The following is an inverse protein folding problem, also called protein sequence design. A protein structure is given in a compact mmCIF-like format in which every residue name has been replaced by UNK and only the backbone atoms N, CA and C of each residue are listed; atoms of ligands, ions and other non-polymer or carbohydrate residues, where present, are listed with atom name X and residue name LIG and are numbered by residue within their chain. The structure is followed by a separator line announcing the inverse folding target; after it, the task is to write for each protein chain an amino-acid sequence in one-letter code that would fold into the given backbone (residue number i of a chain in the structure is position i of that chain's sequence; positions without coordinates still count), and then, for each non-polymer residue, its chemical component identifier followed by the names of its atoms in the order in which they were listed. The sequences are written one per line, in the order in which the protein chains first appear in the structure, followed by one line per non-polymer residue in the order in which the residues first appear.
data_IF_650336970216
#
_entry.id   IF_650336970216
#
_cell.length_a   1.000
_cell.length_b   1.000
_cell.length_c   1.000
_cell.angle_alpha   90.00
_cell.angle_beta   90.00
_cell.angle_gamma   90.00
#
_symmetry.space_group_name_H-M   'P 1'
#
loop_
_entity.id
_entity.type
_entity.pdbx_description
1 polymer ?
#
# COMPACT_ATOMS: atom_id res chain seq x y z
N UNK A 1 -11.39 -13.60 3.16
CA UNK A 1 -12.22 -14.00 1.97
C UNK A 1 -11.62 -15.42 1.30
N UNK A 2 -11.63 -16.05 1.74
CA UNK A 2 -12.22 -17.46 0.86
C UNK A 2 -12.38 -17.70 -0.86
N UNK A 3 -13.29 -16.77 -1.39
CA UNK A 3 -13.70 -16.87 -2.54
C UNK A 3 -13.07 -16.13 -4.10
N UNK A 4 -12.34 -16.84 -4.69
CA UNK A 4 -11.72 -16.18 -5.83
C UNK A 4 -12.45 -15.82 -7.09
N UNK A 5 -13.38 -15.40 -7.02
CA UNK A 5 -14.79 -15.81 -7.76
C UNK A 5 -14.22 -14.23 -8.95
N UNK A 6 -15.31 -14.41 -10.16
CA UNK A 6 -15.76 -13.04 -11.31
C UNK A 6 -15.52 -11.77 -10.32
N UNK A 7 -15.82 -11.25 -9.34
CA UNK A 7 -16.06 -9.54 -8.84
C UNK A 7 -14.83 -9.88 -7.99
N UNK A 8 -14.54 -10.69 -7.12
CA UNK A 8 -12.63 -10.46 -7.08
C UNK A 8 -12.07 -9.87 -7.95
N UNK A 9 -11.78 -10.88 -9.42
CA UNK A 9 -11.13 -10.38 -10.40
C UNK A 9 -11.62 -8.89 -11.03
N UNK A 10 -12.54 -8.63 -11.03
CA UNK A 10 -13.33 -7.12 -11.51
C UNK A 10 -12.84 -6.03 -10.49
N UNK A 11 -12.69 -6.33 -9.26
CA UNK A 11 -12.17 -5.27 -8.25
C UNK A 11 -10.81 -5.54 -8.48
N UNK A 12 -10.10 -5.81 -8.54
CA UNK A 12 -8.38 -6.39 -8.67
C UNK A 12 -8.31 -5.40 -10.38
N UNK A 13 -8.89 -5.64 -11.49
CA UNK A 13 -8.28 -4.97 -12.26
C UNK A 13 -8.99 -3.60 -12.40
N UNK A 14 -10.12 -3.34 -11.80
CA UNK A 14 -10.40 -1.90 -11.41
C UNK A 14 -9.46 -0.92 -10.49
N UNK A 15 -8.91 -1.46 -9.22
CA UNK A 15 -8.08 -0.84 -8.32
C UNK A 15 -6.68 -1.04 -9.43
N UNK A 16 -6.51 -1.89 -10.56
CA UNK A 16 -4.92 -1.30 -11.28
C UNK A 16 -5.29 -0.69 -12.33
N UNK A 17 -6.76 -0.24 -12.95
CA UNK A 17 -6.91 0.57 -13.44
C UNK A 17 -6.64 1.97 -12.72
N UNK A 18 -7.18 2.16 -11.95
CA UNK A 18 -7.35 3.41 -11.19
C UNK A 18 -5.49 4.14 -10.86
N UNK A 19 -5.03 2.97 -10.12
CA UNK A 19 -3.78 3.23 -10.43
C UNK A 19 -2.46 3.94 -11.56
N UNK A 20 -3.06 2.97 -12.55
CA UNK A 20 -2.32 3.19 -14.12
C UNK A 20 -2.57 4.53 -14.37
N UNK A 21 -4.01 4.74 -14.23
CA UNK A 21 -4.77 6.29 -14.21
C UNK A 21 -3.95 7.42 -13.77
N UNK A 22 -3.88 7.38 -12.64
CA UNK A 22 -3.30 8.68 -11.55
C UNK A 22 -1.97 8.59 -11.70
N UNK A 23 -1.74 9.92 -11.77
CA UNK A 23 -0.19 10.32 -11.77
C UNK A 23 0.39 10.24 -10.32
N UNK A 24 1.31 9.82 -10.19
CA UNK A 24 1.93 9.58 -8.76
C UNK A 24 1.36 8.67 -7.73
N UNK A 25 0.62 7.59 -8.64
CA UNK A 25 0.07 6.62 -7.94
C UNK A 25 0.79 5.06 -7.51
N UNK A 26 1.35 4.69 -6.55
CA UNK A 26 2.15 3.71 -6.58
C UNK A 26 1.30 2.19 -6.22
N UNK A 27 0.37 2.98 -5.31
CA UNK A 27 -0.46 1.18 -4.54
C UNK A 27 -2.19 2.15 -4.82
N UNK A 28 -2.67 1.15 -4.32
CA UNK A 28 -4.43 1.43 -4.09
C UNK A 28 -4.60 -0.12 -3.04
N UNK A 29 -5.32 0.00 -1.97
CA UNK A 29 -5.90 -0.47 -1.19
C UNK A 29 -7.32 -0.84 -1.39
N UNK A 30 -8.26 -1.78 -1.74
CA UNK A 30 -9.59 -2.09 -1.64
C UNK A 30 -10.26 -1.14 -0.30
N UNK A 31 -9.78 -1.21 0.57
CA UNK A 31 -10.64 -0.42 1.99
C UNK A 31 -10.60 1.05 1.75
N UNK A 32 -9.76 1.32 0.73
CA UNK A 32 -9.76 3.16 -0.04
C UNK A 32 -10.91 3.47 -0.55
N UNK A 33 -11.11 2.50 -1.36
CA UNK A 33 -12.79 2.90 -2.22
C UNK A 33 -13.44 1.91 -1.39
N UNK A 34 -13.83 1.93 -0.05
CA UNK A 34 -14.84 1.68 0.58
C UNK A 34 -15.23 -0.27 0.65
N UNK A 35 -14.43 -0.93 -0.38
CA UNK A 35 -14.36 -2.35 0.09
C UNK A 35 -13.64 -2.85 0.70
N UNK A 36 -14.32 -3.84 2.10
CA UNK A 36 -13.48 -4.36 3.16
C UNK A 36 -12.34 -5.08 3.17
N UNK A 37 -12.02 -5.71 1.64
CA UNK A 37 -11.21 -6.61 1.45
C UNK A 37 -10.21 -6.64 1.11
N UNK A 38 -9.34 -7.74 2.27
CA UNK A 38 -7.49 -7.69 2.19
C UNK A 38 -6.75 -7.91 0.57
N UNK A 39 -6.87 -6.67 -0.35
CA UNK A 39 -6.64 -7.06 -1.41
C UNK A 39 -5.82 -5.20 -1.51
N UNK A 40 -4.67 -5.36 -2.46
CA UNK A 40 -3.94 -4.09 -2.96
C UNK A 40 -3.33 -4.41 -3.88
N UNK A 41 -3.03 -3.67 -5.00
CA UNK A 41 -2.23 -3.56 -5.92
C UNK A 41 -1.06 -2.17 -6.05
N UNK A 42 -0.19 -2.59 -6.73
CA UNK A 42 1.03 -1.75 -7.35
C UNK A 42 1.68 -1.52 -8.48
N UNK A 43 1.93 -0.46 -8.54
CA UNK A 43 2.25 -0.54 -9.91
C UNK A 43 3.56 0.97 -9.53
N UNK A 44 5.04 0.40 -9.52
CA UNK A 44 6.03 1.28 -9.21
C UNK A 44 7.49 0.96 -9.63
N UNK A 45 8.44 1.64 -10.18
CA UNK A 45 9.37 1.17 -10.78
C UNK A 45 9.52 0.18 -11.72
N UNK A 46 8.71 -0.16 -12.60
CA UNK A 46 8.31 -1.27 -13.38
C UNK A 46 8.12 -2.08 -13.30
N UNK A 47 7.43 -2.29 -12.18
CA UNK A 47 6.77 -3.75 -11.08
C UNK A 47 5.67 -3.47 -10.57
N UNK A 48 4.57 -4.18 -11.76
CA UNK A 48 3.43 -4.43 -11.06
C UNK A 48 2.57 -5.40 -10.92
N UNK A 49 1.76 -5.57 -9.75
CA UNK A 49 1.05 -6.67 -9.59
C UNK A 49 -0.39 -6.43 -8.06
N UNK A 50 -0.43 -7.44 -7.54
CA UNK A 50 -1.67 -7.32 -6.86
C UNK A 50 -1.17 -8.61 -5.63
N UNK A 51 -1.73 -8.21 -4.34
CA UNK A 51 -2.29 -9.27 -3.34
C UNK A 51 -2.90 -9.39 -2.94
N UNK A 52 -4.22 -10.74 -2.85
CA UNK A 52 -5.03 -10.69 -1.79
C UNK A 52 -4.44 -11.77 -0.54
N UNK A 53 -5.55 -11.17 0.61
CA UNK A 53 -5.04 -11.52 2.12
C UNK A 53 -3.52 -11.78 1.87
N UNK A 54 -2.52 -10.33 2.06
CA UNK A 54 -1.11 -10.32 1.90
C UNK A 54 -0.77 -10.58 3.47
N UNK A 55 0.49 -10.92 3.80
CA UNK A 55 1.16 -11.24 5.04
C UNK A 55 2.35 -10.77 4.60
N UNK A 56 3.24 -9.62 5.31
CA UNK A 56 4.72 -9.29 5.36
C UNK A 56 5.45 -9.52 6.44
N UNK A 57 6.75 -10.10 5.97
CA UNK A 57 8.02 -10.63 6.69
C UNK A 57 8.60 -9.03 6.37
N UNK A 58 9.20 -8.56 7.62
CA UNK A 58 10.17 -7.53 7.80
C UNK A 58 11.40 -7.48 7.91
N UNK A 59 12.57 -6.60 7.28
CA UNK A 59 13.68 -6.89 7.49
C UNK A 59 14.04 -5.63 9.23
N UNK A 60 14.91 -6.28 9.75
CA UNK A 60 15.23 -5.09 11.03
C UNK A 60 15.72 -4.07 10.21
N UNK A 61 16.63 -4.04 9.64
CA UNK A 61 16.89 -2.69 8.76
C UNK A 61 16.13 -1.86 8.33
N UNK A 62 15.53 -0.22 8.90
CA UNK A 62 15.07 1.09 8.55
C UNK A 62 16.12 1.89 7.63
N UNK A 63 14.69 2.10 6.74
CA UNK A 63 15.17 3.53 6.06
C UNK A 63 13.97 4.56 6.62
N UNK A 64 14.55 5.87 6.63
CA UNK A 64 13.59 7.04 6.19
C UNK A 64 13.80 7.61 5.05
N UNK A 65 12.19 7.91 4.70
CA UNK A 65 12.36 8.19 3.29
C UNK A 65 10.85 8.80 3.04
N UNK A 66 10.30 9.90 1.90
CA UNK A 66 9.20 10.24 2.15
C UNK A 66 8.12 9.42 1.56
N UNK A 67 6.95 9.31 1.96
CA UNK A 67 5.80 9.10 1.38
C UNK A 67 4.66 9.75 1.35
N UNK A 68 4.15 10.13 0.46
CA UNK A 68 2.74 10.43 0.09
C UNK A 68 1.81 9.45 -0.13
N UNK A 69 0.82 10.02 0.35
CA UNK A 69 -1.03 9.15 1.03
C UNK A 69 -1.61 10.01 -0.24
N UNK A 70 -2.95 9.31 -0.50
CA UNK A 70 -4.19 9.45 -1.73
C UNK A 70 -4.71 10.53 -0.49
N UNK A 71 -4.98 10.48 0.71
CA UNK A 71 -5.41 11.03 2.01
C UNK A 71 -4.94 12.52 2.40
N UNK A 72 -3.64 12.60 1.29
CA UNK A 72 -3.10 13.89 1.77
C UNK A 72 -2.73 14.12 0.47
N UNK A 73 -3.25 14.94 -0.85
CA UNK A 73 -2.76 14.84 -2.02
C UNK A 73 -1.46 15.99 -1.92
N UNK A 74 -0.64 15.68 -3.00
CA UNK A 74 0.83 16.79 -3.29
C UNK A 74 1.39 16.65 -1.75
N UNK A 75 1.28 16.02 -0.93
CA UNK A 75 2.14 16.13 0.01
C UNK A 75 3.14 14.97 0.64
N UNK A 76 4.17 15.14 0.66
CA UNK A 76 5.60 13.90 1.04
C UNK A 76 6.15 14.51 2.54
N UNK A 77 6.32 13.74 3.40
CA UNK A 77 6.45 13.57 4.63
C UNK A 77 7.04 12.14 5.01
N UNK A 78 8.56 12.27 5.25
CA UNK A 78 9.24 11.67 5.96
C UNK A 78 8.93 10.67 6.67
N UNK A 79 9.05 9.19 6.25
CA UNK A 79 8.70 7.91 7.44
C UNK A 79 9.79 7.20 7.05
N UNK A 80 9.76 6.26 8.41
CA UNK A 80 10.71 5.21 9.08
C UNK A 80 10.22 3.98 8.33
N UNK A 81 10.32 3.31 7.68
CA UNK A 81 10.07 1.96 7.15
C UNK A 81 11.50 0.77 6.86
N UNK A 82 10.69 -0.83 6.84
CA UNK A 82 11.47 -1.79 6.71
C UNK A 82 12.18 -1.41 5.83
N UNK A 83 12.97 -1.84 5.31
CA UNK A 83 14.37 -1.57 3.96
C UNK A 83 14.06 -2.77 3.32
N UNK A 84 13.75 -3.13 3.76
CA UNK A 84 13.07 -5.17 2.92
C UNK A 84 12.02 -5.95 3.17
N UNK A 85 10.97 -6.09 2.50
CA UNK A 85 9.61 -6.83 3.03
C UNK A 85 9.84 -8.40 1.59
N UNK A 86 9.16 -9.39 2.71
CA UNK A 86 8.48 -10.59 1.64
C UNK A 86 7.26 -10.17 1.99
N UNK A 87 6.61 -10.18 0.85
CA UNK A 87 4.96 -10.28 0.74
C UNK A 87 4.57 -11.66 0.51
N UNK A 88 3.80 -11.98 1.17
CA UNK A 88 3.24 -13.20 0.57
C UNK A 88 1.50 -13.20 0.97
N UNK A 89 0.94 -13.58 -0.20
CA UNK A 89 -0.36 -13.82 -0.49
C UNK A 89 -1.06 -14.77 -1.41
N UNK A 90 -2.11 -14.51 -2.08
CA UNK A 90 -2.89 -15.09 -3.27
C UNK A 90 -2.59 -14.03 -4.50
N UNK A 91 -3.08 -14.67 -5.74
CA UNK A 91 -3.17 -13.82 -7.37
C UNK A 91 -5.01 -13.81 -7.17
N UNK A 92 -5.32 -13.06 -7.88
CA UNK A 92 -7.01 -13.08 -7.96
C UNK A 92 -7.85 -14.51 -8.38
N UNK A 93 -6.86 -15.45 -8.84
CA UNK A 93 -7.05 -16.50 -8.92
C UNK A 93 -7.18 -17.93 -7.53
N UNK A 94 -6.32 -17.53 -6.74
CA UNK A 94 -6.27 -18.09 -5.63
C UNK A 94 -4.62 -18.66 -5.28
N UNK A 95 -4.00 -18.38 -6.66
CA UNK A 95 -2.63 -18.96 -6.54
C UNK A 95 -1.66 -18.68 -5.75
N UNK A 96 -0.73 -19.21 -4.80
CA UNK A 96 0.41 -18.07 -4.12
C UNK A 96 1.04 -17.41 -4.86
N UNK A 97 1.52 -16.51 -4.48
CA UNK A 97 1.88 -15.04 -4.82
C UNK A 97 3.23 -14.39 -3.75
N UNK A 98 4.31 -14.90 -4.09
CA UNK A 98 5.84 -14.14 -3.22
C UNK A 98 6.18 -12.90 -3.43
N UNK A 99 6.11 -11.78 -3.12
CA UNK A 99 7.53 -10.66 -3.37
C UNK A 99 8.02 -10.31 -2.92
N UNK A 100 9.28 -10.30 -3.16
CA UNK A 100 10.60 -9.59 -2.67
C UNK A 100 10.64 -8.37 -3.33
N UNK A 101 11.04 -7.43 -2.16
CA UNK A 101 10.90 -6.00 -2.81
C UNK A 101 11.82 -5.32 -1.76
N UNK A 102 13.46 -4.03 -2.31
CA UNK A 102 13.87 -3.41 -1.42
C UNK A 102 13.51 -1.90 -1.67
N UNK A 103 13.80 -1.09 -0.66
CA UNK A 103 13.18 0.05 -1.18
C UNK A 103 12.33 0.80 -1.11
N UNK A 104 11.83 1.51 -2.69
CA UNK A 104 10.43 1.96 -2.57
C UNK A 104 9.52 1.19 -2.87
N UNK A 105 9.92 -0.38 -3.58
CA UNK A 105 8.55 -1.08 -3.47
C UNK A 105 8.24 -1.94 -2.18
N UNK A 106 9.17 -2.06 -1.65
CA UNK A 106 9.45 -2.57 0.02
C UNK A 106 8.20 -1.40 1.11
N UNK A 107 8.13 -0.10 0.60
CA UNK A 107 7.53 1.02 1.53
C UNK A 107 6.21 0.51 0.79
N UNK A 108 6.01 0.67 -0.44
CA UNK A 108 4.84 0.78 -1.18
C UNK A 108 4.18 -0.80 -0.58
N UNK A 109 4.68 -1.85 -0.01
CA UNK A 109 3.88 -3.15 0.34
C UNK A 109 4.09 -2.79 1.70
N UNK A 110 4.39 -2.26 2.40
CA UNK A 110 4.19 -2.03 3.56
C UNK A 110 3.11 -0.88 4.04
N UNK A 111 3.02 0.52 2.85
CA UNK A 111 2.04 1.24 3.01
C UNK A 111 0.43 0.81 2.40
N UNK A 112 0.55 -0.09 1.38
CA UNK A 112 -0.75 -0.78 0.94
C UNK A 112 -1.13 -2.01 1.78
N UNK A 113 -0.43 -2.42 2.38
CA UNK A 113 -0.84 -3.26 3.79
C UNK A 113 -1.57 -2.74 5.11
N UNK A 114 -0.92 -1.82 5.24
CA UNK A 114 -1.58 -0.87 6.76
C UNK A 114 -3.08 -0.45 6.19
N UNK A 115 -3.56 -0.08 4.96
CA UNK A 115 -4.55 0.25 4.48
C UNK A 115 -6.00 -1.24 4.98
N UNK A 116 -5.20 -2.14 4.75
CA UNK A 116 -5.61 -3.43 4.86
C UNK A 116 -6.31 -3.67 6.35
N UNK A 117 -5.76 -2.87 7.32
CA UNK A 117 -5.88 -3.03 8.68
C UNK A 117 -6.20 -1.47 9.08
N UNK A 118 -6.70 -0.62 8.34
CA UNK A 118 -6.95 0.34 8.69
C UNK A 118 -5.82 1.84 9.17
N UNK A 119 -4.79 1.19 8.87
CA UNK A 119 -3.53 2.45 9.15
C UNK A 119 -3.25 3.27 8.40
N UNK A 120 -3.46 4.35 8.92
CA UNK A 120 -3.04 5.42 8.01
C UNK A 120 -1.15 5.69 8.53
N UNK A 121 -0.42 6.17 7.45
CA UNK A 121 0.86 6.55 7.56
C UNK A 121 0.95 7.55 8.74
N UNK A 122 0.07 8.50 8.66
CA UNK A 122 0.21 9.30 9.95
C UNK A 122 0.05 8.89 11.54
N UNK A 123 -0.28 7.39 11.29
CA UNK A 123 -0.21 7.05 12.70
C UNK A 123 0.95 6.16 13.31
N UNK A 124 1.84 5.95 11.99
CA UNK A 124 3.29 5.67 12.91
C UNK A 124 3.95 7.18 12.79
N UNK A 125 3.65 8.23 12.67
CA UNK A 125 4.68 9.54 12.88
C UNK A 125 3.87 9.88 14.30
N UNK A 126 5.03 10.20 15.32
CA UNK A 126 5.21 11.07 16.60
C UNK A 126 4.18 11.73 16.76
N UNK A 127 3.86 11.97 17.86
CA UNK A 127 3.04 12.94 17.79
C UNK A 127 2.85 14.50 17.35
N UNK A 128 3.92 14.95 17.97
CA UNK A 128 3.84 16.31 17.15
C UNK A 128 4.28 16.14 15.73
N UNK A 129 4.82 15.43 14.60
CA UNK A 129 5.27 15.25 13.43
C UNK A 129 3.93 15.01 13.11
N UNK A 130 3.53 14.48 13.17
CA UNK A 130 1.75 14.13 13.34
C UNK A 130 1.02 15.51 13.29
N UNK A 131 0.73 16.41 14.00
CA UNK A 131 0.43 17.58 13.95
C UNK A 131 0.88 18.34 13.00
N UNK A 132 2.51 18.67 13.26
CA UNK A 132 2.93 19.19 11.65
C UNK A 132 2.12 19.17 10.47
N UNK A 133 2.17 17.32 10.16
CA UNK A 133 2.02 16.77 9.14
C UNK A 133 0.28 17.62 8.87
N UNK A 134 -0.69 17.56 9.69
CA UNK A 134 -2.16 18.11 9.73
C UNK A 134 -2.46 19.09 9.54
N UNK A 135 -1.11 20.38 9.87
CA UNK A 135 -1.58 22.02 10.07
C UNK A 135 -1.01 21.80 8.08
N UNK A 136 0.03 20.89 7.44
CA UNK A 136 0.43 21.44 6.28
C UNK A 136 -1.09 21.08 5.46
N UNK A 137 -2.12 20.06 6.11
CA UNK A 137 -3.30 19.43 5.32
C UNK A 137 -4.16 20.36 5.53
N UNK A 138 -4.45 21.02 6.76
CA UNK A 138 -5.32 22.06 6.73
C UNK A 138 -5.23 22.96 5.68
N UNK A 139 -6.25 23.82 4.87
CA UNK A 139 -6.05 25.19 4.54
C UNK A 139 -6.12 26.42 5.41
#
# INVERSE_FOLDING_TARGET
MTVFDRELRRLVKSLQATVRAGTGRAGLAAPQIGVPLRVFVYDVEGRSGHLVNPRLELSERRVVADEACLSAPGRWWPLERSYMVTARGRDMFGKPVVVRALGTLARVLQHESDHLDGVLFTDHLPQEERERFLETVVP
#
